data_IF_579631109999
#
_entry.id   IF_579631109999
#
_cell.length_a   1.000
_cell.length_b   1.000
_cell.length_c   1.000
_cell.angle_alpha   90.00
_cell.angle_beta   90.00
_cell.angle_gamma   90.00
#
_symmetry.space_group_name_H-M   'P 1'
#
loop_
_entity.id
_entity.type
_entity.pdbx_description
1 polymer ?
#
# COMPACT_ATOMS: atom_id res chain seq x y z
N UNK A 1 9.65 9.80 2.00
CA UNK A 1 8.02 10.69 2.00
C UNK A 1 7.01 9.24 1.90
N UNK A 2 7.28 8.38 1.19
CA UNK A 2 6.25 7.25 0.90
C UNK A 2 5.92 6.39 2.20
N UNK A 3 7.09 6.63 2.77
CA UNK A 3 7.32 5.50 4.43
C UNK A 3 6.60 5.99 5.08
N UNK A 4 6.69 7.44 5.39
CA UNK A 4 5.88 7.80 6.36
C UNK A 4 4.14 8.89 6.24
N UNK A 5 3.90 8.43 4.72
CA UNK A 5 2.42 8.42 4.25
C UNK A 5 1.87 6.59 4.77
N UNK A 6 2.73 5.86 4.07
CA UNK A 6 2.33 4.63 4.55
C UNK A 6 2.16 4.21 5.75
N UNK A 7 2.75 4.72 6.94
CA UNK A 7 2.97 4.34 8.47
C UNK A 7 2.21 5.07 8.99
N UNK A 8 1.30 6.57 8.91
CA UNK A 8 0.56 7.39 9.01
C UNK A 8 -0.87 6.91 8.73
N UNK A 9 -1.06 6.27 7.51
CA UNK A 9 -2.11 5.04 6.67
C UNK A 9 -1.99 3.91 7.38
N UNK A 10 -1.19 3.11 8.06
CA UNK A 10 -1.36 1.89 8.74
C UNK A 10 -1.76 2.64 9.94
N UNK A 11 -1.38 3.63 10.74
CA UNK A 11 -1.84 3.65 12.29
C UNK A 11 -3.26 4.10 11.98
N UNK A 12 -4.07 5.13 10.94
CA UNK A 12 -5.43 5.31 10.68
C UNK A 12 -6.12 3.64 10.39
N UNK A 13 -5.58 2.63 9.65
CA UNK A 13 -6.41 1.48 9.29
C UNK A 13 -6.22 0.49 10.74
N UNK A 14 -5.30 0.44 11.69
CA UNK A 14 -5.77 -0.23 12.85
C UNK A 14 -5.18 0.69 13.83
N UNK A 15 -5.72 1.56 14.50
CA UNK A 15 -6.01 2.66 15.32
C UNK A 15 -5.68 1.47 16.92
N UNK A 16 -5.95 0.34 17.09
CA UNK A 16 -5.91 -0.36 18.62
C UNK A 16 -4.19 -1.00 18.22
N UNK A 17 -3.65 -0.89 16.93
CA UNK A 17 -2.50 -1.35 16.59
C UNK A 17 -2.48 -2.37 15.30
N UNK A 18 -0.97 -2.19 15.08
CA UNK A 18 -0.60 -2.75 13.12
C UNK A 18 -0.33 -4.07 13.91
N UNK A 19 -0.94 -4.91 13.24
CA UNK A 19 -0.39 -6.26 13.39
C UNK A 19 1.08 -6.10 13.25
N UNK A 20 1.75 -7.16 14.16
CA UNK A 20 3.12 -7.38 13.34
C UNK A 20 3.41 -7.92 11.84
N UNK A 21 2.64 -9.36 11.94
CA UNK A 21 2.63 -9.97 10.35
C UNK A 21 2.89 -8.45 9.06
N UNK A 22 1.37 -7.62 8.79
CA UNK A 22 1.60 -6.63 8.58
C UNK A 22 2.61 -5.64 8.81
N UNK A 23 2.98 -5.30 9.84
CA UNK A 23 4.35 -4.03 10.01
C UNK A 23 5.56 -4.73 9.27
N UNK A 24 5.96 -5.75 9.54
CA UNK A 24 7.32 -6.49 8.75
C UNK A 24 6.78 -6.46 7.12
N UNK A 25 5.48 -6.84 6.56
CA UNK A 25 5.19 -6.90 5.17
C UNK A 25 5.31 -5.29 4.35
N UNK A 26 4.33 -4.49 5.00
CA UNK A 26 4.96 -2.81 5.30
C UNK A 26 6.27 -2.78 4.97
N UNK A 27 7.41 -3.05 5.76
CA UNK A 27 8.58 -2.78 5.77
C UNK A 27 9.29 -3.12 4.41
N UNK A 28 8.97 -5.23 4.05
CA UNK A 28 9.63 -5.23 3.32
C UNK A 28 9.02 -4.57 1.62
N UNK A 29 7.99 -4.19 1.57
CA UNK A 29 7.66 -3.72 0.56
C UNK A 29 8.10 -2.14 0.22
N UNK A 30 8.27 -1.69 0.81
CA UNK A 30 8.99 -0.28 1.30
C UNK A 30 10.63 -0.15 0.88
N UNK A 31 11.19 -1.22 1.15
CA UNK A 31 12.62 -1.04 0.95
C UNK A 31 12.49 -1.98 -0.49
N UNK A 32 11.91 -2.44 -1.13
CA UNK A 32 11.83 -3.40 -2.35
C UNK A 32 10.99 -2.09 -3.51
N UNK A 33 10.30 -1.24 -2.99
CA UNK A 33 10.10 -0.26 -4.03
C UNK A 33 11.26 0.98 -3.83
N UNK A 34 11.70 1.47 -2.61
CA UNK A 34 13.02 2.09 -3.06
C UNK A 34 13.98 1.74 -3.54
N UNK A 35 14.63 -0.13 -3.06
CA UNK A 35 15.43 -0.27 -4.25
C UNK A 35 15.08 -0.17 -5.51
N UNK A 36 13.76 -0.32 -5.97
CA UNK A 36 13.19 -0.29 -7.85
C UNK A 36 13.50 1.02 -7.94
N UNK A 37 13.52 2.11 -7.13
CA UNK A 37 12.93 3.63 -7.28
C UNK A 37 11.58 3.95 -7.75
N UNK A 38 10.65 2.46 -7.15
CA UNK A 38 9.22 3.45 -7.58
C UNK A 38 8.45 4.21 -6.85
N UNK A 39 9.11 5.18 -5.80
CA UNK A 39 8.24 5.72 -4.93
C UNK A 39 7.23 6.95 -5.60
N UNK A 40 8.01 7.29 -6.65
CA UNK A 40 7.38 8.49 -7.25
C UNK A 40 5.72 7.94 -8.13
N UNK A 41 5.83 6.65 -8.55
CA UNK A 41 4.38 5.76 -8.88
C UNK A 41 3.17 6.02 -7.87
N UNK A 42 3.64 5.51 -6.68
CA UNK A 42 2.75 4.86 -5.30
C UNK A 42 2.25 6.26 -4.82
N UNK A 43 3.35 7.58 -5.13
CA UNK A 43 2.85 8.71 -4.37
C UNK A 43 2.04 9.27 -5.79
N UNK A 44 2.35 8.93 -7.07
CA UNK A 44 1.08 9.52 -8.20
C UNK A 44 -0.06 8.88 -8.19
N UNK A 45 0.09 8.01 -7.70
CA UNK A 45 -1.87 6.67 -7.55
C UNK A 45 -2.06 7.57 -6.30
N UNK A 46 -1.33 7.23 -5.10
CA UNK A 46 -2.24 8.23 -3.83
C UNK A 46 -2.85 9.17 -4.24
N UNK A 47 -1.78 10.46 -5.11
CA UNK A 47 -2.34 11.70 -4.93
C UNK A 47 -3.79 11.52 -6.05
N UNK A 48 -3.84 10.66 -7.21
CA UNK A 48 -5.19 10.92 -7.64
C UNK A 48 -5.87 10.22 -6.86
N UNK A 49 -5.70 8.81 -6.42
CA UNK A 49 -6.82 8.23 -5.16
C UNK A 49 -7.45 9.02 -4.48
N UNK A 50 -6.73 9.90 -3.42
CA UNK A 50 -6.76 10.98 -2.35
C UNK A 50 -7.77 11.90 -3.09
N UNK A 51 -7.12 12.23 -4.38
CA UNK A 51 -8.33 13.84 -5.16
C UNK A 51 -9.66 13.05 -5.38
N UNK A 52 -9.77 11.77 -6.24
CA UNK A 52 -10.96 11.12 -6.33
C UNK A 52 -12.16 10.90 -5.12
N UNK A 53 -11.29 10.43 -3.99
CA UNK A 53 -12.21 10.47 -2.48
C UNK A 53 -12.58 11.88 -2.50
N UNK A 54 -12.22 12.63 -2.22
CA UNK A 54 -12.42 14.17 -2.31
C UNK A 54 -13.69 14.43 -2.74
N UNK A 55 -14.15 14.15 -4.01
CA UNK A 55 -14.89 14.36 -4.45
C UNK A 55 -16.16 13.32 -4.74
N UNK A 56 -15.91 12.19 -3.72
CA UNK A 56 -16.91 11.02 -3.46
C UNK A 56 -16.92 10.08 -5.01
N UNK A 57 -15.70 10.37 -5.56
CA UNK A 57 -15.40 9.28 -6.91
C UNK A 57 -15.11 7.85 -5.82
N UNK A 58 -15.37 6.44 -6.09
CA UNK A 58 -15.41 5.19 -5.49
C UNK A 58 -14.09 4.82 -6.57
N UNK A 59 -13.01 4.65 -5.65
CA UNK A 59 -11.93 4.07 -6.53
C UNK A 59 -11.94 3.00 -5.61
N UNK A 60 -11.85 1.45 -6.29
CA UNK A 60 -11.62 0.33 -6.41
C UNK A 60 -10.15 -0.21 -6.93
N UNK A 61 -9.52 -0.68 -6.30
CA UNK A 61 -7.80 -1.97 -6.30
C UNK A 61 -8.39 -2.61 -7.21
N UNK A 62 -7.65 -3.02 -8.34
CA UNK A 62 -7.61 -4.24 -9.36
C UNK A 62 -6.19 -4.76 -9.70
N UNK A 63 -6.24 -6.14 -9.73
CA UNK A 63 -5.10 -6.31 -10.16
C UNK A 63 -4.29 -7.13 -8.87
N UNK A 64 -2.86 -6.74 -8.87
CA UNK A 64 -1.72 -7.08 -8.22
C UNK A 64 -1.66 -6.20 -7.16
N UNK A 65 -2.70 -5.07 -7.34
CA UNK A 65 -2.18 -3.60 -6.49
C UNK A 65 -3.06 -4.34 -4.85
N UNK A 66 -3.89 -5.17 -4.91
CA UNK A 66 -4.75 -5.74 -4.11
C UNK A 66 -3.79 -6.72 -2.84
N UNK A 67 -2.74 -7.25 -3.43
CA UNK A 67 -1.83 -7.91 -2.58
C UNK A 67 -0.64 -6.93 -1.65
N UNK A 68 -0.85 -5.72 -1.49
CA UNK A 68 0.11 -4.65 -1.30
C UNK A 68 -0.02 -4.06 0.09
N UNK A 69 0.34 -4.65 1.01
CA UNK A 69 0.33 -3.39 2.20
C UNK A 69 0.38 -1.95 2.24
N UNK A 70 1.30 -1.41 1.51
CA UNK A 70 1.67 0.04 0.99
C UNK A 70 0.28 0.25 0.51
N UNK A 71 -0.22 -0.52 -0.49
CA UNK A 71 -1.94 0.33 -1.14
C UNK A 71 -2.85 0.36 0.00
N UNK A 72 -2.67 -0.55 0.62
CA UNK A 72 -3.73 -0.48 1.92
C UNK A 72 -3.76 0.47 2.62
N UNK A 73 -2.73 0.37 2.92
CA UNK A 73 -2.79 1.95 3.93
C UNK A 73 -2.68 3.12 3.08
N UNK A 74 -2.01 3.21 1.87
CA UNK A 74 -2.34 4.60 1.18
C UNK A 74 -3.83 4.59 0.45
N UNK A 75 -5.01 3.99 1.10
CA UNK A 75 -6.08 3.25 0.43
C UNK A 75 -6.46 3.57 -1.04
N UNK A 76 -5.32 2.96 -1.60
CA UNK A 76 -5.24 2.74 -3.17
C UNK A 76 -6.21 1.35 -3.24
N UNK A 77 -6.12 0.17 -2.25
CA UNK A 77 -6.99 -1.17 -1.78
C UNK A 77 -7.71 -1.37 -0.84
N UNK A 78 -8.94 -1.60 -0.52
CA UNK A 78 -9.51 -1.62 0.61
C UNK A 78 -9.66 -3.63 1.25
N UNK A 79 -8.45 -3.95 -0.15
CA UNK A 79 -8.07 -5.41 0.80
C UNK A 79 -7.04 -5.83 1.89
N UNK A 80 -7.70 -5.98 2.79
CA UNK A 80 -6.78 -5.79 4.48
C UNK A 80 -6.35 -7.36 4.06
N UNK A 81 -4.47 -7.06 4.22
CA UNK A 81 -3.19 -7.74 3.98
C UNK A 81 -3.22 -8.86 5.86
N UNK A 82 -4.01 -7.75 6.25
CA UNK A 82 -4.39 -8.97 7.30
C UNK A 82 -5.28 -10.30 7.89
N UNK A 83 -5.93 -10.01 6.46
CA UNK A 83 -7.12 -11.41 6.51
C UNK A 83 -6.37 -12.53 5.52
N UNK A 84 -5.18 -11.72 4.63
CA UNK A 84 -4.85 -12.79 3.48
C UNK A 84 -3.42 -12.69 3.05
N UNK A 85 -2.99 -13.63 2.93
CA UNK A 85 -1.55 -14.24 2.48
C UNK A 85 -1.24 -13.87 1.17
N UNK A 86 -1.00 -12.51 0.94
CA UNK A 86 -1.03 -12.41 -0.71
C UNK A 86 0.50 -12.08 -0.90
N UNK A 87 1.10 -12.95 -1.80
CA UNK A 87 2.15 -12.64 -2.66
C UNK A 87 2.61 -11.32 -3.24
N UNK A 88 2.90 -10.62 -2.46
CA UNK A 88 3.48 -8.97 -3.10
C UNK A 88 4.34 -9.24 -4.43
N UNK A 89 5.29 -9.91 -4.45
CA UNK A 89 5.96 -10.13 -5.05
C UNK A 89 5.86 -10.24 -6.84
N UNK A 90 4.25 -10.61 -6.56
CA UNK A 90 3.26 -11.08 -8.25
C UNK A 90 3.20 -9.42 -8.70
N UNK A 91 3.08 -8.26 -7.87
CA UNK A 91 2.96 -6.98 -8.07
C UNK A 91 4.37 -6.26 -8.51
N UNK A 92 5.50 -6.46 -7.88
CA UNK A 92 6.67 -5.99 -8.25
C UNK A 92 7.39 -6.73 -8.09
N UNK A 93 8.94 -7.29 -9.02
CA UNK A 93 9.64 -8.36 -8.42
C UNK A 93 10.68 -7.50 -9.32
N UNK A 94 12.10 -7.90 -8.65
CA UNK A 94 13.47 -7.17 -9.29
C UNK A 94 13.99 -8.42 -10.67
N UNK A 95 13.49 -8.76 -10.98
CA UNK A 95 13.27 -10.19 -12.35
C UNK A 95 12.64 -9.81 -13.61
N UNK A 96 12.06 -8.32 -13.45
CA UNK A 96 11.52 -7.96 -14.67
C UNK A 96 11.86 -6.38 -15.54
#
# INVERSE_FOLDING_TARGET
YLSSLTWAGANQRWPDGIPDTVAVQIKKELDLINELNYEYYFLTVFDIVRFAKSRDILCQGRGSAANSAVCYCLEITEVDPAQMNLLFERFISKER
#
